data_IF_684546882062
#
_entry.id   IF_684546882062
#
_cell.length_a   1.000
_cell.length_b   1.000
_cell.length_c   1.000
_cell.angle_alpha   90.00
_cell.angle_beta   90.00
_cell.angle_gamma   90.00
#
_symmetry.space_group_name_H-M   'P 1'
#
loop_
_entity.id
_entity.type
_entity.pdbx_description
1 polymer ?
#
# COMPACT_ATOMS: atom_id res chain seq x y z
N UNK A 1 0.32 -6.46 22.02
CA UNK A 1 0.34 -6.62 20.60
C UNK A 1 0.15 -7.76 20.07
N UNK A 2 -1.09 -8.27 19.35
CA UNK A 2 -1.14 -8.93 18.38
C UNK A 2 -0.34 -9.57 17.39
N UNK A 3 0.28 -10.41 16.97
CA UNK A 3 1.16 -10.77 16.37
C UNK A 3 0.31 -10.95 15.12
N UNK A 4 0.73 -10.57 13.61
CA UNK A 4 0.17 -10.63 12.30
C UNK A 4 0.02 -12.03 12.37
N UNK A 5 -1.37 -12.45 12.54
CA UNK A 5 -1.33 -14.66 12.48
C UNK A 5 -1.10 -14.37 11.00
N UNK A 6 -0.10 -15.38 11.29
CA UNK A 6 0.17 -15.89 9.54
C UNK A 6 -1.13 -16.41 8.85
N UNK A 7 -2.08 -15.84 8.26
CA UNK A 7 -3.61 -16.42 8.01
C UNK A 7 -3.47 -16.53 6.18
N UNK A 8 -3.70 -17.40 6.00
CA UNK A 8 -4.50 -17.89 4.61
C UNK A 8 -5.08 -16.82 3.79
N UNK A 9 -4.95 -16.32 2.68
CA UNK A 9 -5.61 -15.39 1.82
C UNK A 9 -7.51 -16.64 1.21
N UNK A 10 -8.54 -16.17 1.58
CA UNK A 10 -9.60 -16.74 1.71
C UNK A 10 -9.53 -16.89 -0.48
N UNK A 11 -9.81 -18.12 -1.03
CA UNK A 11 -9.65 -18.49 -2.26
C UNK A 11 -10.94 -17.38 -3.22
N UNK A 12 -11.62 -17.35 -2.50
CA UNK A 12 -12.58 -15.93 -2.91
C UNK A 12 -11.74 -14.60 -3.10
N UNK A 13 -11.07 -14.44 -2.10
CA UNK A 13 -10.46 -13.28 -2.38
C UNK A 13 -9.01 -13.13 -3.56
N UNK A 14 -8.89 -14.56 -3.29
CA UNK A 14 -7.20 -14.57 -4.52
C UNK A 14 -7.81 -14.34 -6.00
N UNK A 15 -9.27 -15.30 -6.22
CA UNK A 15 -9.91 -15.41 -7.52
C UNK A 15 -10.67 -13.91 -7.90
N UNK A 16 -10.61 -13.25 -7.21
CA UNK A 16 -11.65 -11.83 -7.37
C UNK A 16 -10.35 -11.51 -8.63
N UNK A 17 -11.35 -11.17 -9.84
CA UNK A 17 -10.93 -10.17 -11.00
C UNK A 17 -10.60 -8.78 -10.42
N UNK A 18 -9.01 -8.24 -10.80
CA UNK A 18 -8.84 -7.06 -10.46
C UNK A 18 -8.59 -6.11 -12.05
N UNK A 19 -9.09 -4.93 -12.08
CA UNK A 19 -8.46 -3.83 -12.89
C UNK A 19 -7.59 -2.98 -12.19
N UNK A 20 -6.96 -2.21 -13.35
CA UNK A 20 -5.96 -1.00 -12.84
C UNK A 20 -4.91 -0.90 -12.83
N UNK A 21 -3.79 -0.19 -13.00
CA UNK A 21 -2.54 -0.06 -13.87
C UNK A 21 -1.75 -0.94 -13.79
N UNK A 22 -0.93 -1.80 -14.86
CA UNK A 22 0.42 -2.24 -15.12
C UNK A 22 0.12 -3.58 -14.59
N UNK A 23 -1.09 -4.00 -14.71
CA UNK A 23 -1.67 -5.06 -14.54
C UNK A 23 -1.76 -6.19 -15.23
N UNK A 24 -1.86 -7.41 -15.00
CA UNK A 24 -1.32 -9.06 -16.29
C UNK A 24 -3.49 -8.75 -16.11
N UNK A 25 -4.13 -9.39 -17.09
CA UNK A 25 -5.62 -9.41 -17.35
C UNK A 25 -5.56 -10.75 -16.06
N UNK A 26 -6.43 -10.59 -15.51
CA UNK A 26 -6.96 -11.90 -14.24
C UNK A 26 -7.19 -11.67 -13.06
N UNK A 27 -7.16 -12.23 -12.24
CA UNK A 27 -7.30 -12.13 -10.69
C UNK A 27 -5.82 -11.86 -9.58
N UNK A 28 -6.70 -11.35 -8.71
CA UNK A 28 -5.48 -11.22 -7.70
C UNK A 28 -4.30 -11.88 -7.69
N UNK A 29 -4.81 -13.37 -7.36
CA UNK A 29 -3.76 -14.09 -7.77
C UNK A 29 -2.55 -14.29 -8.90
N UNK A 30 -2.84 -13.96 -9.89
CA UNK A 30 -2.39 -13.88 -11.07
C UNK A 30 -1.44 -12.11 -10.74
N UNK A 31 -1.76 -11.51 -9.97
CA UNK A 31 -0.72 -10.65 -9.68
C UNK A 31 0.76 -10.63 -8.58
N UNK A 32 0.01 -11.72 -7.78
CA UNK A 32 1.40 -11.86 -6.94
C UNK A 32 2.49 -12.23 -7.43
N UNK A 33 2.43 -13.69 -8.42
CA UNK A 33 3.36 -14.33 -8.55
C UNK A 33 4.05 -15.50 -7.55
N UNK A 34 4.85 -16.34 -7.85
CA UNK A 34 5.82 -17.12 -6.99
C UNK A 34 6.44 -16.80 -5.88
N UNK A 35 6.97 -15.48 -5.54
CA UNK A 35 7.47 -15.11 -4.55
C UNK A 35 6.95 -13.97 -3.85
N UNK A 36 7.25 -13.70 -2.75
CA UNK A 36 7.29 -12.68 -1.93
C UNK A 36 6.55 -11.62 -2.54
N UNK A 37 5.35 -11.08 -2.31
CA UNK A 37 5.08 -9.65 -3.17
C UNK A 37 4.37 -8.98 -1.37
N UNK A 38 4.42 -7.44 -1.45
CA UNK A 38 3.91 -6.39 -0.69
C UNK A 38 2.50 -5.82 -1.56
N UNK A 39 1.65 -6.00 -0.82
CA UNK A 39 0.16 -5.60 -1.16
C UNK A 39 0.37 -4.04 0.00
N UNK A 40 0.38 -2.78 -1.01
CA UNK A 40 0.11 -1.39 -0.67
C UNK A 40 -0.74 -0.69 -0.63
N UNK A 41 -1.66 -0.60 0.60
CA UNK A 41 -2.86 -0.22 0.32
C UNK A 41 -2.82 1.61 1.02
N UNK A 42 -3.23 2.23 -0.45
CA UNK A 42 -3.14 3.65 -0.26
C UNK A 42 -4.18 4.54 0.20
N UNK A 43 -4.02 5.32 0.99
CA UNK A 43 -5.14 5.83 1.88
C UNK A 43 -6.16 6.24 0.63
N UNK A 44 -5.98 7.70 -0.37
CA UNK A 44 -6.62 8.56 -1.34
C UNK A 44 -5.51 9.64 -1.73
N UNK A 45 -5.89 9.98 -3.31
CA UNK A 45 -4.81 10.33 -3.90
C UNK A 45 -4.39 11.65 -3.77
N UNK A 46 -5.18 12.36 -3.02
CA UNK A 46 -5.04 13.86 -2.59
C UNK A 46 -3.86 13.46 -1.13
N UNK A 47 -3.82 12.45 -0.74
CA UNK A 47 -2.54 12.17 0.47
C UNK A 47 -0.91 12.24 0.01
N UNK A 48 -0.74 13.09 0.89
CA UNK A 48 1.28 13.69 0.99
C UNK A 48 1.98 12.46 1.33
N UNK A 49 1.42 11.70 2.25
CA UNK A 49 2.14 10.40 2.84
C UNK A 49 2.06 9.11 1.51
N UNK A 50 0.62 9.22 0.71
CA UNK A 50 0.61 7.91 0.11
C UNK A 50 1.49 8.28 -1.34
N UNK A 51 2.03 9.78 -1.46
CA UNK A 51 3.01 10.17 -2.60
C UNK A 51 4.52 9.51 -2.16
N UNK A 52 4.95 9.82 -0.94
CA UNK A 52 6.20 9.98 0.27
C UNK A 52 6.40 8.07 0.01
N UNK A 53 5.07 7.34 0.34
CA UNK A 53 5.19 5.82 0.07
C UNK A 53 5.46 5.29 -1.03
N UNK A 54 4.89 5.79 -2.34
CA UNK A 54 5.49 5.55 -2.93
C UNK A 54 6.48 5.48 -3.95
N UNK A 55 7.16 6.92 -3.68
CA UNK A 55 8.34 7.41 -3.55
C UNK A 55 9.65 6.18 -3.47
N UNK A 56 9.00 6.42 -2.11
CA UNK A 56 10.69 5.89 -1.02
C UNK A 56 10.41 4.28 -1.43
N UNK A 57 9.13 3.51 -1.94
CA UNK A 57 8.89 2.47 -2.44
C UNK A 57 9.81 2.11 -3.75
N UNK A 58 9.75 3.00 -4.69
CA UNK A 58 10.40 3.11 -6.13
C UNK A 58 11.62 2.94 -5.82
N UNK A 59 12.28 4.12 -4.91
CA UNK A 59 14.02 3.72 -4.46
C UNK A 59 14.40 2.86 -3.83
N UNK A 60 13.49 2.24 -3.09
CA UNK A 60 13.77 0.67 -2.07
C UNK A 60 13.71 -0.13 -3.48
N UNK A 61 12.83 -0.53 -4.37
CA UNK A 61 13.11 -1.55 -5.45
C UNK A 61 14.04 -0.91 -6.59
N UNK A 62 14.31 0.29 -7.24
CA UNK A 62 15.77 0.01 -7.79
C UNK A 62 16.77 0.29 -7.09
N UNK A 63 16.86 -0.15 -5.45
CA UNK A 63 18.46 -0.13 -5.06
C UNK A 63 18.28 -1.61 -4.64
N UNK A 64 17.54 -2.23 -4.81
CA UNK A 64 17.58 -4.04 -4.88
C UNK A 64 16.78 -4.58 -5.15
N UNK A 65 17.69 -5.59 -6.66
CA UNK A 65 16.46 -5.79 -7.50
C UNK A 65 15.84 -6.80 -7.31
N UNK A 66 16.36 -7.81 -5.88
CA UNK A 66 15.85 -8.75 -4.73
C UNK A 66 14.55 -8.45 -4.60
N UNK A 67 14.46 -6.98 -4.47
CA UNK A 67 12.95 -6.41 -3.18
C UNK A 67 11.82 -7.04 -3.80
N UNK A 68 11.05 -7.19 -2.83
CA UNK A 68 9.64 -7.91 -3.20
C UNK A 68 8.59 -7.01 -4.11
N UNK A 69 7.96 -7.91 -5.07
CA UNK A 69 7.18 -7.39 -6.07
C UNK A 69 5.96 -6.39 -5.20
N UNK A 70 5.99 -4.85 -5.90
CA UNK A 70 4.90 -4.15 -4.99
C UNK A 70 3.91 -4.26 -6.07
N UNK A 71 2.08 -4.29 -5.29
CA UNK A 71 1.39 -4.25 -5.79
C UNK A 71 0.56 -3.01 -4.67
N UNK A 72 -0.34 -2.16 -5.41
CA UNK A 72 -0.80 -1.41 -4.72
C UNK A 72 -2.13 -1.11 -4.75
N UNK A 73 -2.64 -1.20 -3.81
CA UNK A 73 -4.57 -0.89 -3.86
C UNK A 73 -4.53 0.50 -4.18
N UNK A 74 -5.58 1.04 -4.60
CA UNK A 74 -5.62 2.40 -4.23
C UNK A 74 -7.55 2.82 -4.43
N UNK A 75 -8.60 3.75 -4.15
CA UNK A 75 -9.36 3.59 -3.89
C UNK A 75 -9.93 4.84 -4.69
N UNK A 76 -10.51 4.58 -6.53
CA UNK A 76 -9.94 5.35 -7.59
C UNK A 76 -10.72 4.49 -9.00
N UNK A 77 -10.89 5.21 -9.74
CA UNK A 77 -10.96 4.43 -11.39
C UNK A 77 -9.15 3.86 -11.54
N UNK A 78 -9.09 3.30 -12.63
CA UNK A 78 -7.77 2.84 -13.42
C UNK A 78 -7.52 4.20 -14.18
N UNK A 79 -8.30 5.26 -14.44
CA UNK A 79 -7.95 6.40 -15.41
C UNK A 79 -7.03 7.47 -14.13
N UNK A 80 -7.58 7.62 -13.05
CA UNK A 80 -7.30 8.29 -11.68
C UNK A 80 -5.41 7.68 -11.35
N UNK A 81 -6.09 6.30 -11.25
CA UNK A 81 -4.65 5.82 -10.49
C UNK A 81 -3.61 5.89 -11.98
N UNK A 82 -3.73 6.02 -12.97
CA UNK A 82 -2.84 6.24 -13.89
C UNK A 82 -1.96 7.52 -13.85
N UNK A 83 -3.02 8.62 -13.50
CA UNK A 83 -2.90 10.07 -13.57
C UNK A 83 -1.87 10.40 -11.96
N UNK A 84 -2.57 9.40 -11.07
CA UNK A 84 -1.89 9.76 -10.12
C UNK A 84 0.14 9.10 -9.54
N UNK A 85 -0.10 7.93 -10.78
CA UNK A 85 1.01 6.82 -10.33
C UNK A 85 2.03 8.18 -11.51
N UNK A 86 1.38 8.09 -12.71
CA UNK A 86 2.96 8.67 -13.99
C UNK A 86 3.48 9.52 -13.20
N UNK A 87 3.18 10.52 -11.98
CA UNK A 87 4.73 11.45 -11.57
C UNK A 87 5.59 10.56 -10.95
N UNK A 88 5.08 10.31 -10.16
CA UNK A 88 6.26 9.30 -8.72
C UNK A 88 6.60 7.65 -9.18
N UNK A 89 5.73 6.93 -9.99
CA UNK A 89 6.35 5.51 -10.05
C UNK A 89 5.29 4.97 -11.64
N UNK A 90 5.57 5.21 -13.26
CA UNK A 90 5.03 5.72 -14.21
C UNK A 90 4.57 3.86 -14.25
N UNK A 91 5.65 2.94 -13.55
CA UNK A 91 5.89 1.53 -14.25
C UNK A 91 5.19 0.48 -12.66
N UNK A 92 4.45 1.60 -11.75
CA UNK A 92 4.09 0.95 -10.85
C UNK A 92 2.58 -0.11 -11.07
N UNK A 93 2.43 -0.92 -10.63
CA UNK A 93 1.46 -1.85 -10.42
C UNK A 93 0.11 -1.64 -9.40
N UNK A 94 -0.79 -1.27 -9.77
CA UNK A 94 -2.15 -1.04 -9.09
C UNK A 94 -3.19 -1.79 -9.05
N UNK A 95 -3.82 -1.96 -8.80
CA UNK A 95 -5.17 -2.75 -8.25
C UNK A 95 -6.59 -1.38 -8.11
N UNK A 96 -7.29 -0.58 -8.61
CA UNK A 96 -8.45 0.12 -8.45
C UNK A 96 -9.46 -0.89 -7.68
N UNK A 97 -9.33 -0.09 -6.18
CA UNK A 97 -10.66 -1.01 -5.44
C UNK A 97 -11.53 0.57 -5.33
N UNK A 98 -12.62 0.94 -5.84
CA UNK A 98 -13.05 2.31 -5.91
C UNK A 98 -14.56 1.62 -4.64
N UNK A 99 -14.78 0.95 -4.51
CA UNK A 99 -15.46 0.11 -3.71
C UNK A 99 -14.91 -0.43 -2.23
N UNK A 100 -13.96 -0.71 -2.05
CA UNK A 100 -12.99 -1.19 -1.32
C UNK A 100 -13.03 -2.67 -0.01
N UNK A 101 -13.37 -2.97 -1.53
CA UNK A 101 -13.91 -4.67 -1.05
C UNK A 101 -12.31 -5.27 -0.56
N UNK A 102 -11.25 -4.82 -1.05
CA UNK A 102 -10.22 -5.37 -0.88
C UNK A 102 -9.87 -4.86 0.54
N UNK A 103 -9.80 -3.29 0.40
CA UNK A 103 -9.46 -2.90 1.78
C UNK A 103 -10.24 -3.56 3.32
N UNK A 104 -11.54 -3.66 2.74
CA UNK A 104 -12.35 -4.44 3.79
C UNK A 104 -11.83 -5.88 4.38
N UNK A 105 -11.63 -6.78 3.23
CA UNK A 105 -11.08 -8.35 3.20
C UNK A 105 -9.64 -8.16 3.59
N UNK A 106 -8.70 -7.50 3.82
CA UNK A 106 -7.56 -7.10 4.25
C UNK A 106 -7.60 -6.75 5.47
N UNK A 107 -9.03 -6.08 6.20
CA UNK A 107 -9.08 -5.72 7.56
C UNK A 107 -8.41 -4.08 7.62
N UNK A 108 -8.28 -3.97 6.50
CA UNK A 108 -7.48 -1.96 6.46
C UNK A 108 -8.77 -0.45 7.04
N UNK A 109 -8.34 -0.75 8.01
CA UNK A 109 -9.17 0.01 9.00
C UNK A 109 -9.52 1.59 8.52
N UNK A 110 -10.10 1.98 9.00
CA UNK A 110 -10.95 3.69 9.43
C UNK A 110 -9.89 3.98 10.53
N UNK A 111 -9.51 5.40 10.04
CA UNK A 111 -9.27 6.24 10.98
C UNK A 111 -10.39 6.97 12.01
N UNK A 112 -9.78 6.98 13.62
CA UNK A 112 -10.39 7.65 14.23
C UNK A 112 -10.24 9.57 13.96
N UNK A 113 -11.25 10.39 14.63
CA UNK A 113 -10.88 11.79 13.96
C UNK A 113 -9.78 12.10 14.93
N UNK A 114 -9.14 11.58 16.02
CA UNK A 114 -7.81 12.21 16.66
C UNK A 114 -6.62 11.55 15.87
N UNK A 115 -6.74 10.11 15.09
CA UNK A 115 -5.49 9.79 14.58
C UNK A 115 -5.37 10.64 13.68
N UNK A 116 -5.86 11.43 13.25
CA UNK A 116 -5.74 12.18 11.72
C UNK A 116 -4.50 13.56 11.91
N UNK A 117 -5.10 14.22 13.14
CA UNK A 117 -4.72 15.14 13.80
C UNK A 117 -3.20 15.72 14.66
N UNK A 118 -2.91 14.17 15.08
CA UNK A 118 -1.37 14.92 16.31
C UNK A 118 0.22 15.40 15.72
N UNK A 119 0.49 15.22 17.45
CA UNK A 119 1.91 16.10 16.07
C UNK A 119 2.70 15.20 15.61
N UNK A 120 2.66 13.41 15.74
CA UNK A 120 3.08 12.82 14.82
C UNK A 120 3.03 12.97 13.56
N UNK A 121 1.76 13.54 13.41
CA UNK A 121 1.34 13.82 11.79
C UNK A 121 1.81 14.97 11.33
N UNK A 122 1.80 16.07 12.48
CA UNK A 122 2.56 17.50 11.88
C UNK A 122 4.13 17.45 11.38
N UNK A 123 4.74 16.30 12.48
CA UNK A 123 6.65 16.23 11.64
C UNK A 123 6.40 15.50 10.91
N UNK A 124 5.63 13.91 10.29
CA UNK A 124 5.74 14.05 8.98
C UNK A 124 5.30 14.23 8.13
N UNK A 125 4.29 15.32 8.07
CA UNK A 125 4.14 16.46 7.06
C UNK A 125 5.02 17.47 6.21
N UNK A 126 6.30 18.06 7.33
CA UNK A 126 7.10 18.47 7.34
C UNK A 126 8.01 17.43 6.53
N UNK A 127 8.54 16.37 6.98
CA UNK A 127 9.30 15.70 6.24
C UNK A 127 8.85 15.28 4.84
N UNK A 128 7.49 14.75 4.34
CA UNK A 128 7.09 14.33 3.22
C UNK A 128 7.39 15.87 2.07
N UNK A 129 6.76 17.07 3.03
CA UNK A 129 7.32 17.97 2.30
C UNK A 129 8.62 18.57 2.03
N UNK A 130 9.87 18.05 3.18
CA UNK A 130 11.21 18.40 2.55
C UNK A 130 11.64 17.50 1.54
N UNK A 131 10.56 16.17 1.56
CA UNK A 131 11.12 15.25 -0.21
C UNK A 131 10.54 15.43 -1.17
N UNK A 132 9.76 16.86 -1.44
CA UNK A 132 9.26 17.84 -2.12
C UNK A 132 7.90 17.13 -2.62
N UNK A 133 7.36 16.25 -1.18
CA UNK A 133 5.80 16.10 -1.74
C UNK A 133 4.53 16.98 -1.23
N UNK A 134 3.81 17.28 -2.28
CA UNK A 134 2.40 18.20 -1.78
C UNK A 134 0.96 17.42 -1.61
N UNK A 135 -0.01 17.99 -0.50
CA UNK A 135 -1.31 17.41 -0.84
C UNK A 135 -1.73 17.77 -2.57
N UNK A 136 -2.48 16.94 -3.08
CA UNK A 136 -3.44 16.65 -3.68
C UNK A 136 -5.07 16.78 -3.50
N UNK A 137 -5.66 16.94 -4.90
CA UNK A 137 -7.27 16.91 -4.43
C UNK A 137 -7.68 15.29 -3.79
N UNK A 138 -8.54 15.93 -2.48
CA UNK A 138 -8.99 14.60 -1.71
C UNK A 138 -10.03 13.86 -2.83
N UNK A 139 -9.96 12.38 -2.59
CA UNK A 139 -10.61 11.31 -3.62
C UNK A 139 -10.95 10.33 -2.94
N UNK A 140 -12.26 9.71 -2.97
CA UNK A 140 -12.58 8.35 -2.08
C UNK A 140 -12.67 8.38 -0.85
N UNK A 141 -12.51 7.82 0.00
CA UNK A 141 -13.10 7.52 1.65
C UNK A 141 -11.26 8.17 2.11
N UNK A 142 -11.35 9.57 2.87
CA UNK A 142 -10.36 10.47 3.34
C UNK A 142 -9.75 9.70 4.69
N UNK A 143 -10.67 8.79 5.22
CA UNK A 143 -10.47 8.10 6.77
C UNK A 143 -10.22 6.90 6.31
N UNK A 144 -9.94 6.34 5.60
CA UNK A 144 -9.23 4.78 5.19
C UNK A 144 -7.51 5.39 5.47
N UNK A 145 -7.10 4.48 6.65
CA UNK A 145 -5.87 4.04 6.82
C UNK A 145 -5.08 3.52 5.61
N UNK A 146 -3.41 3.95 5.73
CA UNK A 146 -2.96 2.67 4.67
C UNK A 146 -2.61 1.24 5.09
N UNK A 147 -2.25 0.64 4.79
CA UNK A 147 -1.85 -0.68 4.78
C UNK A 147 -0.81 -1.28 4.47
N UNK A 148 0.18 -2.06 5.25
CA UNK A 148 0.82 -2.56 4.30
C UNK A 148 1.15 -4.41 4.81
N UNK A 149 1.09 -5.56 3.28
CA UNK A 149 1.22 -7.12 3.88
C UNK A 149 1.75 -7.23 2.75
N UNK A 150 3.08 -7.90 3.17
CA UNK A 150 3.96 -8.97 3.02
C UNK A 150 2.97 -10.66 2.84
N UNK A 151 2.72 -10.52 1.71
CA UNK A 151 2.25 -12.22 1.11
C UNK A 151 3.27 -13.41 0.07
N UNK A 152 3.34 -14.52 0.66
CA UNK A 152 3.75 -15.62 0.06
C UNK A 152 3.27 -16.58 0.21
N UNK A 153 3.45 -17.35 -0.72
CA UNK A 153 2.63 -18.94 -1.11
C UNK A 153 0.46 -18.24 -0.93
N UNK A 154 0.19 -17.29 -0.74
CA UNK A 154 -1.32 -17.17 -0.88
C UNK A 154 -1.61 -17.05 0.68
N UNK A 155 -0.07 -16.90 1.85
CA UNK A 155 -0.40 -16.29 2.95
C UNK A 155 -0.46 -15.20 3.22
N UNK A 156 -0.63 -14.09 4.19
CA UNK A 156 -0.33 -13.28 4.62
C UNK A 156 1.05 -13.49 5.80
N UNK A 157 2.23 -13.28 5.50
CA UNK A 157 3.41 -13.31 6.17
C UNK A 157 3.69 -12.51 7.01
N UNK A 158 3.32 -11.38 6.93
CA UNK A 158 3.62 -9.90 7.48
C UNK A 158 3.08 -8.58 7.53
N UNK A 159 2.38 -8.13 8.34
CA UNK A 159 1.47 -6.81 8.26
C UNK A 159 2.23 -5.42 9.27
N UNK A 160 1.93 -4.68 8.54
CA UNK A 160 2.31 -3.18 9.10
C UNK A 160 0.90 -2.47 9.20
N UNK A 161 0.63 -2.41 10.61
CA UNK A 161 -0.80 -1.78 10.79
C UNK A 161 -0.35 -0.32 10.88
N UNK A 162 -0.48 0.58 10.70
CA UNK A 162 -0.25 1.93 11.20
C UNK A 162 -1.04 2.42 12.24
N UNK A 163 -0.34 3.29 12.94
CA UNK A 163 -0.77 4.10 13.97
C UNK A 163 -1.20 5.79 13.88
N UNK A 164 -1.28 6.26 12.82
CA UNK A 164 -1.47 6.92 11.91
C UNK A 164 -1.37 7.14 10.95
N UNK A 165 -1.78 8.01 9.85
CA UNK A 165 -1.87 8.38 8.61
C UNK A 165 -0.70 8.55 7.95
N UNK A 166 0.41 9.00 8.55
CA UNK A 166 1.71 8.80 8.22
C UNK A 166 2.99 7.88 8.41
N UNK A 167 2.13 6.08 9.73
CA UNK A 167 3.02 5.69 10.00
C UNK A 167 3.32 4.65 8.83
N UNK A 168 4.33 4.77 8.32
CA UNK A 168 5.39 3.39 7.36
C UNK A 168 6.29 3.01 8.06
N UNK A 169 7.02 1.49 7.56
CA UNK A 169 8.01 1.06 7.97
C UNK A 169 8.98 1.90 7.10
N UNK A 170 10.30 1.40 7.23
CA UNK A 170 11.68 1.89 6.40
C UNK A 170 11.91 0.68 5.60
N UNK A 171 11.29 1.03 4.03
CA UNK A 171 11.25 0.37 2.55
C UNK A 171 12.95 -0.22 2.86
N UNK A 172 13.77 0.78 2.95
CA UNK A 172 15.18 0.31 2.65
C UNK A 172 15.16 -1.43 3.12
N UNK A 173 15.31 -1.10 4.54
CA UNK A 173 15.25 -2.49 5.66
C UNK A 173 14.33 -3.42 5.63
N UNK A 174 12.99 -2.97 4.94
CA UNK A 174 11.23 -3.79 4.90
C UNK A 174 12.12 -5.45 4.31
N UNK A 175 12.47 -5.48 3.47
CA UNK A 175 13.14 -7.06 3.13
C UNK A 175 13.45 -7.79 4.37
N UNK A 176 14.50 -7.51 5.14
CA UNK A 176 15.27 -7.68 6.34
C UNK A 176 14.04 -7.70 7.24
N UNK A 177 13.71 -7.01 7.60
CA UNK A 177 12.46 -6.90 9.15
C UNK A 177 11.50 -8.19 8.66
N UNK A 178 10.53 -8.35 7.14
CA UNK A 178 9.55 -9.34 7.24
C UNK A 178 10.70 -10.57 7.34
N UNK A 179 12.27 -10.99 6.49
CA UNK A 179 12.42 -12.28 7.00
C UNK A 179 12.36 -12.32 8.06
N UNK A 180 13.08 -11.41 9.48
CA UNK A 180 13.03 -11.47 10.97
C UNK A 180 11.82 -12.34 11.62
N UNK A 181 10.75 -11.85 10.87
CA UNK A 181 9.23 -11.96 11.34
C UNK A 181 8.61 -13.27 10.95
N UNK A 182 9.46 -14.34 9.84
CA UNK A 182 9.16 -15.53 9.48
C UNK A 182 9.31 -16.85 10.60
#
# INVERSE_FOLDING_TARGET
MAEPSQSQIPDAVLESPVTGVGLVPGTLADQLGEGLSLLVFLRHFGCIFCRETVGDLRAAVAADPSYPRVLFFYQGSPTEGRAFLRRDWPEARAVADPEQEFYERFGVRRASFLEGLGPAVLRSRARARAKGHENGRRSGDVWRMPGIFAVEAERVVWAHQPRHAADHPDFASLPVTISAAR
#
